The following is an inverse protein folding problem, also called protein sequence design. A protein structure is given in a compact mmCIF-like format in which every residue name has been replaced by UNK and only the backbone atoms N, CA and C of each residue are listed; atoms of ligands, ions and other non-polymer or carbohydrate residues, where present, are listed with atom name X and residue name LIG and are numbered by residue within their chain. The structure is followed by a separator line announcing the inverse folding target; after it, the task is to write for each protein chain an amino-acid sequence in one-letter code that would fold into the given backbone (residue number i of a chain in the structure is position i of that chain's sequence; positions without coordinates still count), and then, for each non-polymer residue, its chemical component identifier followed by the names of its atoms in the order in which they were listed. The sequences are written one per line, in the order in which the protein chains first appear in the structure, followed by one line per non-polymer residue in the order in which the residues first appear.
data_IF_845644556927
#
_entry.id   IF_845644556927
#
_cell.length_a   1.000
_cell.length_b   1.000
_cell.length_c   1.000
_cell.angle_alpha   90.00
_cell.angle_beta   90.00
_cell.angle_gamma   90.00
#
_symmetry.space_group_name_H-M   'P 1'
#
loop_
_entity.id
_entity.type
_entity.pdbx_description
1 polymer ?
#
# COMPACT_ATOMS: atom_id res chain seq x y z
N UNK A 1 28.29 -34.84 -43.65
CA UNK A 1 27.02 -34.87 -42.39
C UNK A 1 27.78 -34.23 -41.25
N UNK A 2 27.84 -33.29 -41.41
CA UNK A 2 28.92 -32.20 -40.30
C UNK A 2 28.14 -30.59 -40.15
N UNK A 3 27.55 -30.13 -40.87
CA UNK A 3 26.28 -29.09 -41.35
C UNK A 3 25.30 -28.28 -40.17
N UNK A 4 24.72 -29.48 -40.55
CA UNK A 4 23.41 -29.05 -39.60
C UNK A 4 23.24 -28.98 -37.92
N UNK A 5 24.23 -29.30 -37.34
CA UNK A 5 24.33 -28.99 -36.15
C UNK A 5 24.28 -28.15 -35.34
N UNK A 6 25.42 -27.42 -35.82
CA UNK A 6 25.99 -25.92 -35.50
C UNK A 6 24.81 -24.67 -35.51
N UNK A 7 24.15 -24.74 -36.44
CA UNK A 7 23.12 -23.64 -36.84
C UNK A 7 22.39 -24.02 -35.71
N UNK A 8 21.26 -25.11 -34.95
CA UNK A 8 20.43 -25.20 -34.60
C UNK A 8 20.90 -24.94 -32.59
N UNK A 9 22.25 -24.89 -32.57
CA UNK A 9 22.62 -24.25 -31.41
C UNK A 9 22.41 -23.05 -31.08
N UNK A 10 22.55 -22.23 -32.54
CA UNK A 10 22.92 -20.80 -32.35
C UNK A 10 21.19 -20.22 -31.98
N UNK A 11 20.36 -21.03 -32.50
CA UNK A 11 19.11 -20.57 -32.52
C UNK A 11 18.19 -20.85 -30.61
N UNK A 12 18.96 -21.81 -30.44
CA UNK A 12 18.68 -22.61 -29.05
C UNK A 12 18.75 -21.72 -27.90
N UNK A 13 19.71 -20.47 -28.05
CA UNK A 13 20.27 -19.89 -27.26
C UNK A 13 20.01 -18.52 -27.27
N UNK A 14 19.19 -18.01 -28.57
CA UNK A 14 18.32 -16.66 -28.55
C UNK A 14 17.60 -16.46 -27.54
N UNK A 15 17.95 -15.57 -27.38
CA UNK A 15 16.78 -14.51 -25.85
C UNK A 15 16.15 -13.60 -26.64
N UNK A 16 14.36 -13.53 -26.74
CA UNK A 16 13.84 -12.70 -26.77
C UNK A 16 12.97 -11.82 -25.58
N UNK A 17 12.84 -10.70 -25.93
CA UNK A 17 12.07 -10.03 -24.23
C UNK A 17 10.66 -10.19 -24.37
N UNK A 18 10.00 -10.52 -23.84
CA UNK A 18 8.46 -10.82 -23.57
C UNK A 18 7.49 -9.78 -22.66
N UNK A 19 7.75 -8.90 -22.00
CA UNK A 19 7.37 -7.72 -21.07
C UNK A 19 8.68 -6.90 -20.78
N UNK A 20 8.11 -5.76 -20.59
CA UNK A 20 8.65 -4.49 -19.46
C UNK A 20 7.60 -4.01 -18.76
N UNK A 21 8.26 -4.26 -17.12
CA UNK A 21 7.34 -3.79 -16.30
C UNK A 21 8.42 -3.24 -15.24
N UNK A 22 7.80 -2.95 -14.06
CA UNK A 22 8.34 -3.05 -12.39
C UNK A 22 8.90 -4.05 -12.31
N UNK A 23 10.09 -3.75 -11.17
CA UNK A 23 11.00 -5.00 -10.88
C UNK A 23 9.70 -5.99 -10.07
N UNK A 24 8.88 -5.99 -9.56
CA UNK A 24 8.08 -6.33 -9.06
C UNK A 24 7.06 -7.99 -10.05
N UNK A 25 6.31 -6.58 -10.33
CA UNK A 25 5.73 -7.23 -11.77
C UNK A 25 6.48 -8.10 -12.18
N UNK A 26 8.11 -7.97 -13.15
CA UNK A 26 9.01 -8.67 -13.52
C UNK A 26 8.98 -9.95 -13.16
N UNK A 27 9.23 -10.29 -11.61
CA UNK A 27 9.38 -10.74 -10.64
C UNK A 27 8.35 -12.32 -10.42
N UNK A 28 7.71 -11.57 -10.52
CA UNK A 28 6.11 -12.24 -10.63
C UNK A 28 6.18 -12.77 -11.93
N UNK A 29 6.49 -12.16 -12.80
CA UNK A 29 6.18 -13.34 -14.34
C UNK A 29 7.18 -14.02 -14.82
N UNK A 30 8.26 -13.67 -13.97
CA UNK A 30 9.49 -14.68 -14.12
C UNK A 30 9.06 -16.28 -13.00
N UNK A 31 8.54 -15.69 -12.25
CA UNK A 31 7.94 -17.19 -11.19
C UNK A 31 6.64 -17.70 -11.77
N UNK A 32 5.79 -17.35 -12.54
CA UNK A 32 4.84 -18.34 -13.13
C UNK A 32 5.33 -18.29 -14.39
N UNK A 33 6.01 -18.11 -15.18
CA UNK A 33 6.84 -19.02 -16.64
C UNK A 33 7.63 -19.90 -16.09
N UNK A 34 8.36 -19.77 -15.09
CA UNK A 34 9.61 -20.89 -14.75
C UNK A 34 8.64 -21.93 -13.99
N UNK A 35 7.49 -22.43 -13.63
CA UNK A 35 6.18 -22.67 -12.98
C UNK A 35 6.03 -23.72 -14.26
N UNK A 36 5.59 -22.99 -15.27
CA UNK A 36 5.27 -24.23 -16.40
C UNK A 36 6.39 -24.73 -17.23
N UNK A 37 7.49 -24.29 -16.73
CA UNK A 37 8.99 -24.68 -17.21
C UNK A 37 9.77 -24.03 -18.57
N UNK A 38 9.25 -22.70 -18.45
CA UNK A 38 9.91 -21.93 -19.34
C UNK A 38 11.00 -21.11 -18.40
N UNK A 39 12.14 -21.43 -19.09
CA UNK A 39 13.25 -20.84 -18.86
C UNK A 39 12.94 -19.15 -19.30
N UNK A 40 13.41 -18.04 -17.88
CA UNK A 40 13.01 -16.71 -18.09
C UNK A 40 14.14 -15.57 -17.28
N UNK A 41 14.71 -14.75 -17.81
CA UNK A 41 15.76 -14.44 -17.30
C UNK A 41 15.32 -12.20 -17.13
N UNK A 42 15.13 -11.55 -15.93
CA UNK A 42 15.19 -10.34 -15.71
C UNK A 42 16.57 -9.61 -16.23
N UNK A 43 16.12 -8.75 -16.93
CA UNK A 43 17.78 -7.60 -17.40
C UNK A 43 17.10 -6.05 -17.41
N UNK A 44 18.07 -5.23 -17.02
CA UNK A 44 17.58 -4.43 -16.52
C UNK A 44 17.76 -3.53 -15.02
N UNK A 45 18.65 -4.50 -14.14
CA UNK A 45 18.57 -4.69 -12.86
C UNK A 45 20.48 -3.83 -12.63
N UNK A 46 20.32 -3.14 -12.10
CA UNK A 46 21.72 -2.17 -11.40
C UNK A 46 22.05 -2.55 -10.53
N UNK A 47 23.10 -3.89 -9.69
CA UNK A 47 23.43 -4.79 -8.82
C UNK A 47 24.18 -3.64 -7.78
N UNK A 48 24.90 -2.45 -8.25
CA UNK A 48 25.81 -2.15 -7.60
C UNK A 48 25.31 -0.42 -7.19
N UNK A 49 24.46 -0.03 -7.44
CA UNK A 49 23.78 1.33 -6.85
C UNK A 49 21.91 0.71 -6.38
N UNK A 50 21.60 1.18 -5.16
CA UNK A 50 20.39 0.53 -5.14
C UNK A 50 19.33 1.76 -5.07
N UNK A 51 19.37 1.79 -6.70
CA UNK A 51 17.98 2.60 -7.60
C UNK A 51 17.12 1.38 -7.67
N UNK A 52 16.08 1.61 -7.23
CA UNK A 52 14.69 0.85 -8.47
C UNK A 52 14.71 1.15 -10.16
N UNK A 53 15.55 0.48 -10.67
CA UNK A 53 15.44 0.82 -11.83
C UNK A 53 13.88 0.91 -12.51
N UNK A 54 13.10 2.11 -13.13
CA UNK A 54 11.98 2.36 -13.13
C UNK A 54 11.24 1.41 -14.05
N UNK A 55 12.24 0.77 -14.77
CA UNK A 55 11.97 -0.62 -16.11
C UNK A 55 12.49 -1.70 -15.86
N UNK A 56 12.40 -3.00 -16.09
CA UNK A 56 13.15 -3.84 -15.99
C UNK A 56 12.57 -5.05 -17.78
N UNK A 57 13.42 -5.68 -17.94
CA UNK A 57 12.83 -6.90 -19.18
C UNK A 57 12.63 -7.87 -18.56
N UNK A 58 11.63 -8.59 -19.03
CA UNK A 58 11.50 -10.28 -18.44
C UNK A 58 11.77 -10.89 -19.97
N UNK A 59 13.05 -11.76 -20.35
CA UNK A 59 13.37 -12.44 -21.19
C UNK A 59 13.81 -14.13 -21.40
N UNK A 60 13.04 -14.81 -22.73
CA UNK A 60 12.99 -15.67 -22.55
C UNK A 60 13.76 -16.56 -23.85
N UNK A 61 13.25 -17.88 -24.17
CA UNK A 61 14.48 -18.21 -25.08
C UNK A 61 13.39 -18.04 -26.29
N UNK A 62 13.69 -17.77 -27.65
CA UNK A 62 12.87 -17.32 -28.61
C UNK A 62 12.16 -19.13 -28.60
N UNK A 63 12.52 -20.12 -28.56
CA UNK A 63 11.50 -21.05 -29.01
C UNK A 63 10.23 -21.45 -27.82
N UNK A 64 10.46 -20.89 -27.05
CA UNK A 64 9.53 -20.94 -26.12
C UNK A 64 8.61 -19.92 -26.07
N UNK A 65 8.64 -19.28 -26.57
CA UNK A 65 7.81 -17.81 -26.96
C UNK A 65 6.14 -17.88 -27.17
N UNK A 66 5.43 -18.88 -27.95
CA UNK A 66 4.22 -18.76 -28.42
C UNK A 66 3.35 -19.81 -27.08
N UNK A 67 4.86 -20.10 -26.47
CA UNK A 67 4.27 -21.33 -24.96
C UNK A 67 4.31 -19.96 -24.20
N UNK A 68 5.12 -18.82 -23.79
CA UNK A 68 5.18 -17.87 -22.83
C UNK A 68 3.70 -16.63 -23.51
N UNK A 69 3.47 -16.28 -24.30
CA UNK A 69 2.52 -15.66 -24.96
C UNK A 69 1.23 -16.15 -23.95
N UNK A 70 0.90 -17.49 -24.21
CA UNK A 70 -0.35 -18.40 -23.95
C UNK A 70 -0.49 -18.31 -22.55
N UNK A 71 0.98 -18.74 -22.11
CA UNK A 71 0.91 -18.38 -20.40
C UNK A 71 0.52 -16.84 -19.84
N UNK A 72 1.16 -16.13 -20.59
CA UNK A 72 0.76 -14.59 -19.94
C UNK A 72 -0.73 -14.33 -20.30
N UNK A 73 -1.09 -14.98 -21.49
CA UNK A 73 -2.54 -14.31 -21.93
C UNK A 73 -3.81 -14.40 -20.82
N UNK A 74 -3.35 -15.79 -20.06
CA UNK A 74 -4.31 -16.87 -19.06
C UNK A 74 -4.14 -16.02 -17.90
N UNK A 75 -2.85 -15.16 -17.45
CA UNK A 75 -2.55 -14.95 -16.47
C UNK A 75 -2.70 -13.49 -16.01
N UNK A 76 -3.78 -12.69 -15.40
CA UNK A 76 -4.80 -11.60 -15.11
C UNK A 76 -3.32 -10.89 -13.91
N UNK A 77 -2.56 -10.21 -14.66
CA UNK A 77 -1.21 -9.25 -14.17
C UNK A 77 -2.51 -7.70 -13.85
N UNK A 78 -3.55 -7.60 -13.72
CA UNK A 78 -5.04 -6.93 -13.69
C UNK A 78 -4.85 -7.18 -12.20
N UNK A 79 -4.54 -8.06 -11.81
CA UNK A 79 -4.52 -7.80 -10.02
C UNK A 79 -3.49 -6.52 -9.38
N UNK A 80 -4.31 -5.70 -9.01
CA UNK A 80 -4.07 -4.47 -8.86
C UNK A 80 -2.70 -4.39 -8.19
N UNK A 81 -1.42 -4.16 -8.71
CA UNK A 81 -0.44 -4.15 -7.30
C UNK A 81 -0.75 -2.68 -6.80
N UNK A 82 -0.72 -2.58 -5.33
CA UNK A 82 -1.07 -1.43 -4.79
C UNK A 82 -0.63 -0.24 -4.90
N UNK A 83 0.88 0.23 -5.94
CA UNK A 83 0.80 1.14 -6.89
C UNK A 83 -0.17 1.55 -8.06
N UNK A 84 -0.43 0.91 -8.26
CA UNK A 84 -1.85 1.25 -9.43
C UNK A 84 -3.31 1.91 -9.20
N UNK A 85 -3.34 1.57 -7.86
CA UNK A 85 -4.73 2.14 -7.11
C UNK A 85 -4.50 3.34 -6.35
N UNK A 86 -3.20 3.91 -6.63
CA UNK A 86 -3.39 5.29 -6.25
C UNK A 86 -4.02 6.15 -6.99
N UNK A 87 -4.06 5.73 -8.36
CA UNK A 87 -5.07 6.60 -9.12
C UNK A 87 -6.31 5.99 -8.99
N UNK A 88 -6.68 4.95 -8.76
CA UNK A 88 -7.98 4.48 -9.10
C UNK A 88 -8.54 4.15 -7.99
N UNK A 89 -8.44 3.96 -6.51
CA UNK A 89 -9.23 4.71 -5.66
C UNK A 89 -9.70 5.64 -5.62
N UNK A 90 -10.96 6.00 -5.67
CA UNK A 90 -11.75 7.18 -4.98
C UNK A 90 -11.34 7.27 -3.57
N UNK A 91 -9.85 7.84 -3.56
CA UNK A 91 -9.27 8.58 -2.12
C UNK A 91 -10.55 9.37 -1.99
N UNK A 92 -11.41 8.89 -0.82
CA UNK A 92 -12.23 9.48 -0.30
C UNK A 92 -11.85 10.87 0.51
N UNK A 93 -11.88 11.56 -0.31
CA UNK A 93 -11.28 13.28 -0.29
C UNK A 93 -12.18 13.26 1.12
N UNK A 94 -10.78 13.56 2.07
CA UNK A 94 -11.52 13.67 3.62
C UNK A 94 -10.54 15.06 3.98
N UNK A 95 -11.16 16.04 4.59
CA UNK A 95 -10.13 16.75 5.78
C UNK A 95 -10.37 16.06 6.74
N UNK A 96 -9.79 15.93 7.52
CA UNK A 96 -9.41 15.58 9.24
C UNK A 96 -9.16 16.80 9.99
N UNK A 97 -10.18 17.10 10.87
CA UNK A 97 -9.97 18.54 11.75
C UNK A 97 -9.97 17.89 13.00
N UNK A 98 -8.47 17.62 13.68
CA UNK A 98 -8.43 17.96 15.19
C UNK A 98 -9.01 18.59 16.24
N UNK A 99 -9.62 18.43 16.60
CA UNK A 99 -10.51 18.55 17.79
C UNK A 99 -9.99 18.14 19.53
N UNK A 100 -9.77 19.43 19.84
CA UNK A 100 -9.74 19.66 21.75
C UNK A 100 -10.67 20.19 22.54
N UNK A 101 -11.59 20.34 22.08
CA UNK A 101 -13.32 20.62 22.65
C UNK A 101 -12.77 22.21 23.53
N UNK A 102 -11.79 22.68 22.85
CA UNK A 102 -11.80 24.37 23.31
C UNK A 102 -12.57 25.01 22.41
N UNK A 103 -12.69 26.33 22.86
CA UNK A 103 -13.62 27.06 22.59
C UNK A 103 -13.10 27.53 20.79
N UNK A 104 -11.73 27.26 20.39
CA UNK A 104 -11.57 27.80 19.33
C UNK A 104 -11.63 26.49 18.27
N UNK A 105 -12.14 24.89 18.68
CA UNK A 105 -12.95 24.18 18.26
C UNK A 105 -13.63 24.34 17.13
N UNK A 106 -14.55 25.53 17.76
CA UNK A 106 -15.73 25.53 16.33
C UNK A 106 -15.27 26.77 15.37
N UNK A 107 -14.34 27.01 15.60
CA UNK A 107 -13.65 28.28 14.64
C UNK A 107 -12.93 27.00 13.63
N UNK A 108 -12.37 26.14 14.15
CA UNK A 108 -11.45 25.05 13.21
C UNK A 108 -12.84 24.39 12.49
N UNK A 109 -13.23 23.73 13.11
CA UNK A 109 -14.36 23.41 12.28
C UNK A 109 -15.18 24.25 10.86
N UNK A 110 -15.50 25.28 11.50
CA UNK A 110 -15.99 26.62 10.54
C UNK A 110 -15.03 26.58 9.19
N UNK A 111 -13.86 27.00 9.37
CA UNK A 111 -13.10 26.72 8.65
C UNK A 111 -12.81 25.38 7.73
N UNK A 112 -12.86 24.07 8.08
CA UNK A 112 -12.51 23.09 7.82
C UNK A 112 -13.90 22.66 6.62
N UNK A 113 -14.67 23.25 7.13
CA UNK A 113 -16.09 23.00 6.43
C UNK A 113 -16.05 23.87 4.93
N UNK A 114 -15.59 25.03 5.35
CA UNK A 114 -15.37 25.68 4.15
C UNK A 114 -14.52 25.19 3.07
N UNK A 115 -13.69 24.92 3.32
CA UNK A 115 -12.16 24.20 2.94
C UNK A 115 -12.66 22.85 2.34
N UNK A 116 -13.45 22.20 3.25
CA UNK A 116 -14.16 20.91 2.64
C UNK A 116 -15.15 21.37 1.51
N UNK A 117 -16.01 22.15 1.39
CA UNK A 117 -16.77 21.90 0.09
C UNK A 117 -16.20 23.13 -0.63
N UNK A 118 -15.35 24.06 -0.80
CA UNK A 118 -13.88 24.25 -1.78
C UNK A 118 -13.67 23.05 -2.44
N UNK A 119 -13.07 22.07 -1.87
CA UNK A 119 -12.52 21.07 -2.27
C UNK A 119 -13.18 19.65 -2.57
N UNK A 120 -14.71 19.49 -1.97
CA UNK A 120 -15.99 18.63 -2.75
C UNK A 120 -15.56 17.17 -2.01
N UNK A 121 -15.18 17.63 -0.59
CA UNK A 121 -14.72 16.65 0.12
C UNK A 121 -15.67 16.66 1.70
N UNK A 122 -15.59 15.02 1.98
CA UNK A 122 -15.85 14.83 3.15
C UNK A 122 -15.26 15.58 4.89
N UNK A 123 -15.83 15.49 5.73
CA UNK A 123 -14.64 15.97 7.05
C UNK A 123 -15.21 14.91 7.99
N UNK A 124 -13.80 14.57 8.85
CA UNK A 124 -14.00 14.07 10.07
C UNK A 124 -13.47 14.77 10.69
N UNK A 125 -14.01 14.72 12.30
CA UNK A 125 -13.51 15.37 13.66
C UNK A 125 -12.84 14.07 13.80
N UNK A 126 -11.78 14.24 14.55
CA UNK A 126 -10.60 13.92 15.70
C UNK A 126 -10.17 14.08 16.70
N UNK A 127 -10.43 13.43 17.82
CA UNK A 127 -10.15 13.93 18.84
C UNK A 127 -9.28 12.50 19.53
N UNK A 128 -7.83 13.24 20.09
CA UNK A 128 -7.09 12.42 20.72
C UNK A 128 -6.76 12.89 22.37
N UNK A 129 -6.82 11.31 22.79
CA UNK A 129 -6.85 11.37 24.04
C UNK A 129 -6.22 9.89 25.05
N UNK A 130 -5.37 9.70 25.78
CA UNK A 130 -4.71 8.89 26.21
C UNK A 130 -5.33 8.32 27.21
N UNK A 131 -5.62 7.06 26.47
CA UNK A 131 -5.16 5.97 27.32
C UNK A 131 -4.28 4.96 27.65
N UNK A 132 -3.31 4.90 29.16
CA UNK A 132 -2.32 3.98 29.12
C UNK A 132 -2.82 2.43 29.49
N UNK A 133 -3.21 2.29 27.85
CA UNK A 133 -3.17 0.65 27.95
C UNK A 133 -1.94 -0.29 27.21
N UNK A 134 -1.08 -0.53 28.03
CA UNK A 134 0.13 -1.17 27.71
C UNK A 134 -0.26 -2.94 27.31
N UNK A 135 0.18 -2.96 26.08
CA UNK A 135 -0.03 -4.41 26.08
C UNK A 135 0.68 -5.11 26.96
N UNK A 136 -0.08 -6.25 27.68
CA UNK A 136 1.00 -6.80 28.72
C UNK A 136 2.40 -7.66 27.78
N UNK A 137 2.45 -7.79 26.39
CA UNK A 137 3.62 -8.18 25.52
C UNK A 137 4.97 -7.68 25.09
N UNK A 138 4.82 -5.80 26.01
CA UNK A 138 6.45 -5.40 25.91
C UNK A 138 7.23 -5.28 27.30
N UNK A 139 7.88 -6.06 27.40
CA UNK A 139 9.05 -6.11 28.42
C UNK A 139 9.99 -4.93 28.32
N UNK A 140 9.46 -3.85 28.89
CA UNK A 140 10.71 -2.43 28.99
C UNK A 140 11.04 -3.14 30.08
N UNK A 141 12.28 -3.49 30.30
CA UNK A 141 13.24 -3.25 31.62
C UNK A 141 13.17 -2.29 32.13
N UNK A 142 12.59 -2.14 33.74
CA UNK A 142 12.51 -1.51 34.57
C UNK A 142 12.33 -0.16 34.62
N UNK A 143 11.28 0.19 33.92
CA UNK A 143 10.19 1.54 34.77
C UNK A 143 8.96 1.32 34.53
N UNK A 144 7.98 1.92 34.98
CA UNK A 144 6.59 1.93 35.05
C UNK A 144 5.32 0.49 35.20
N UNK A 145 5.72 -0.17 36.50
CA UNK A 145 4.60 -0.55 36.52
C UNK A 145 3.48 0.65 37.31
N UNK A 146 2.67 0.81 36.47
CA UNK A 146 0.91 1.75 36.12
C UNK A 146 0.68 0.36 37.45
N UNK A 147 0.18 0.79 38.43
CA UNK A 147 -0.60 -0.04 39.60
C UNK A 147 -1.91 -0.25 38.34
N UNK A 148 -2.40 -1.49 38.53
CA UNK A 148 -4.10 -2.20 38.09
C UNK A 148 -5.09 -1.74 38.55
N UNK A 149 -4.79 -0.31 39.54
CA UNK A 149 -5.77 0.39 39.89
C UNK A 149 -7.38 0.35 39.51
N UNK A 150 -7.22 0.81 37.73
CA UNK A 150 -7.87 2.02 37.30
C UNK A 150 -8.87 1.74 36.10
N UNK A 151 -9.37 0.13 36.18
CA UNK A 151 -10.10 0.04 34.76
C UNK A 151 -11.32 1.03 34.73
N UNK A 152 -11.34 1.96 35.79
CA UNK A 152 -12.76 2.48 35.44
C UNK A 152 -12.32 3.99 35.32
N UNK A 153 -10.99 4.46 35.89
CA UNK A 153 -10.58 5.60 35.35
C UNK A 153 -10.59 5.57 33.64
N UNK A 154 -10.00 4.42 33.56
CA UNK A 154 -10.18 4.46 31.99
C UNK A 154 -11.27 4.77 31.21
N UNK A 155 -12.25 3.95 31.91
CA UNK A 155 -13.21 3.75 31.21
C UNK A 155 -14.48 5.38 31.40
N UNK A 156 -13.75 6.05 32.54
CA UNK A 156 -14.84 7.15 32.93
C UNK A 156 -13.83 8.37 31.67
N UNK A 157 -12.41 8.44 31.39
CA UNK A 157 -11.94 9.30 30.54
C UNK A 157 -12.39 8.92 29.21
N UNK A 158 -12.92 7.73 29.23
CA UNK A 158 -13.13 7.34 27.42
C UNK A 158 -14.41 7.94 26.96
N UNK A 159 -15.75 7.78 28.38
CA UNK A 159 -16.86 8.31 28.53
C UNK A 159 -17.30 9.48 28.10
N UNK A 160 -16.11 10.25 29.09
CA UNK A 160 -16.12 11.88 29.48
C UNK A 160 -16.01 12.69 27.67
N UNK A 161 -14.80 11.78 27.15
CA UNK A 161 -14.31 12.07 25.92
C UNK A 161 -15.45 12.02 25.00
N UNK A 162 -16.19 10.71 25.17
CA UNK A 162 -17.21 10.39 23.95
C UNK A 162 -18.74 11.39 24.09
N UNK A 163 -18.45 11.92 25.38
CA UNK A 163 -19.69 13.00 25.95
C UNK A 163 -19.39 13.84 25.26
N UNK A 164 -18.45 14.53 25.66
CA UNK A 164 -17.71 15.76 25.10
C UNK A 164 -17.89 15.49 23.21
N UNK A 165 -17.21 15.11 22.66
CA UNK A 165 -17.76 14.64 21.40
C UNK A 165 -18.89 14.62 20.92
N UNK A 166 -20.35 14.01 21.65
CA UNK A 166 -21.52 14.65 21.36
C UNK A 166 -22.36 15.58 21.17
N UNK A 167 -20.89 16.64 22.65
CA UNK A 167 -21.81 17.67 22.90
C UNK A 167 -20.88 18.78 21.68
N UNK A 168 -19.94 18.55 21.42
CA UNK A 168 -19.62 19.43 20.28
C UNK A 168 -20.00 18.99 18.76
N UNK A 169 -20.74 17.48 18.59
CA UNK A 169 -21.60 17.69 17.34
C UNK A 169 -22.99 18.37 17.25
N UNK A 170 -23.52 18.42 18.88
CA UNK A 170 -25.03 18.67 18.74
C UNK A 170 -24.68 20.30 18.66
N UNK A 171 -23.29 20.90 18.81
CA UNK A 171 -22.65 22.19 18.74
C UNK A 171 -23.09 22.50 17.23
N UNK A 172 -22.50 21.79 16.60
CA UNK A 172 -21.95 22.19 14.88
C UNK A 172 -23.20 21.75 14.38
N UNK A 173 -24.34 21.07 14.83
CA UNK A 173 -25.64 20.57 14.39
C UNK A 173 -26.23 22.28 14.76
N UNK A 174 -26.25 23.26 15.30
CA UNK A 174 -27.13 23.94 15.56
C UNK A 174 -26.36 25.61 14.40
N UNK A 175 -25.42 25.50 14.02
CA UNK A 175 -24.59 26.52 13.06
C UNK A 175 -25.01 26.10 11.51
#
# INVERSE_FOLDING_TARGET
MQGNKKENQQNDNRLVTVAIHTYEKAQILKTILESEGIESVIHGINLIEPSIPGSVRVRIKEIDLQRALRVIEQVDFTSKTAEDEEETEETNKEILIPVDFSDYTLLTCEFGFKLAKDLKCSVKLMHAFFTPFYPAAMPFSDAFTLPATDKDLYHDVRKETESEMKALNAKIDEY
#
